data_IF_537177125923
#
_entry.id   IF_537177125923
#
_cell.length_a   1.000
_cell.length_b   1.000
_cell.length_c   1.000
_cell.angle_alpha   90.00
_cell.angle_beta   90.00
_cell.angle_gamma   90.00
#
_symmetry.space_group_name_H-M   'P 1'
#
loop_
_entity.id
_entity.type
_entity.pdbx_description
1 polymer ?
#
# COMPACT_ATOMS: atom_id res chain seq x y z
N UNK A 1 -10.53 5.87 11.20
CA UNK A 1 -11.86 4.55 10.75
C UNK A 1 -10.66 3.77 11.21
N UNK A 2 -11.69 2.42 11.90
CA UNK A 2 -10.78 1.42 12.54
C UNK A 2 -10.48 0.05 11.75
N UNK A 3 -9.30 0.01 11.67
CA UNK A 3 -9.21 -1.48 10.92
C UNK A 3 -9.92 -2.81 11.33
N UNK A 4 -10.25 -3.53 10.54
CA UNK A 4 -11.46 -4.66 11.14
C UNK A 4 -10.33 -6.07 9.61
N UNK A 5 -9.81 -6.67 10.58
CA UNK A 5 -9.21 -8.02 10.46
C UNK A 5 -10.57 -9.05 9.42
N UNK A 6 -10.10 -9.56 8.85
CA UNK A 6 -10.87 -10.58 8.40
C UNK A 6 -10.01 -11.59 8.45
N UNK A 7 -10.02 -12.60 9.47
CA UNK A 7 -8.94 -13.47 9.96
C UNK A 7 -9.83 -15.08 9.65
N UNK A 8 -10.82 -15.29 9.72
CA UNK A 8 -11.69 -16.19 9.93
C UNK A 8 -12.20 -17.12 8.54
N UNK A 9 -12.17 -16.02 7.58
CA UNK A 9 -12.37 -16.39 5.96
C UNK A 9 -11.49 -17.62 5.05
N UNK A 10 -11.03 -18.59 5.51
CA UNK A 10 -9.47 -19.44 4.71
C UNK A 10 -10.44 -20.48 4.50
N UNK A 11 -11.97 -19.96 3.43
CA UNK A 11 -12.14 -21.57 3.76
C UNK A 11 -12.05 -21.19 1.86
N UNK A 12 -11.56 -20.45 1.11
CA UNK A 12 -11.25 -20.44 -0.77
C UNK A 12 -10.94 -21.95 -1.16
N UNK A 13 -10.37 -23.01 -0.47
CA UNK A 13 -10.38 -24.07 -1.09
C UNK A 13 -11.60 -25.22 -0.76
N UNK A 14 -12.38 -25.24 -0.11
CA UNK A 14 -13.55 -26.01 0.26
C UNK A 14 -15.12 -25.54 -0.52
N UNK A 15 -14.45 -23.60 -0.91
CA UNK A 15 -15.56 -22.85 -1.63
C UNK A 15 -15.08 -23.87 -2.86
N UNK A 16 -13.99 -22.97 -3.75
CA UNK A 16 -13.66 -23.43 -5.02
C UNK A 16 -13.81 -25.01 -5.11
N UNK A 17 -13.98 -25.86 -4.38
CA UNK A 17 -13.80 -27.59 -4.52
C UNK A 17 -15.90 -27.54 -4.69
N UNK A 18 -16.42 -26.94 -3.37
CA UNK A 18 -17.99 -26.75 -3.69
C UNK A 18 -18.03 -26.26 -5.17
N UNK A 19 -18.31 -25.02 -5.82
CA UNK A 19 -18.21 -24.68 -7.05
C UNK A 19 -18.12 -25.45 -8.51
N UNK A 20 -16.53 -26.27 -8.66
CA UNK A 20 -16.92 -26.91 -9.18
C UNK A 20 -17.33 -28.06 -9.33
N UNK A 21 -17.84 -28.59 -8.28
CA UNK A 21 -18.89 -30.19 -7.96
C UNK A 21 -19.94 -29.53 -8.60
N UNK A 22 -20.55 -28.34 -8.04
CA UNK A 22 -22.01 -27.64 -8.75
C UNK A 22 -22.07 -27.51 -10.31
N UNK A 23 -20.80 -26.77 -10.59
CA UNK A 23 -20.74 -26.47 -12.21
C UNK A 23 -20.86 -28.00 -13.02
N UNK A 24 -20.10 -29.02 -12.45
CA UNK A 24 -20.01 -30.18 -12.95
C UNK A 24 -21.47 -30.51 -12.92
N UNK A 25 -22.26 -30.95 -11.77
CA UNK A 25 -23.66 -31.24 -11.70
C UNK A 25 -24.77 -30.34 -12.79
N UNK A 26 -24.22 -28.97 -13.02
CA UNK A 26 -25.18 -28.57 -13.92
C UNK A 26 -24.66 -28.75 -15.23
N UNK A 27 -23.97 -29.14 -15.30
CA UNK A 27 -23.10 -29.64 -16.78
C UNK A 27 -24.04 -30.95 -17.35
N UNK A 28 -24.18 -32.33 -16.49
CA UNK A 28 -24.76 -33.23 -16.23
C UNK A 28 -26.40 -32.83 -16.46
N UNK A 29 -27.01 -32.44 -15.54
CA UNK A 29 -28.22 -31.90 -16.21
C UNK A 29 -28.73 -31.11 -17.15
N UNK A 30 -27.62 -30.28 -17.76
CA UNK A 30 -28.07 -30.05 -19.25
C UNK A 30 -27.77 -31.18 -20.21
N UNK A 31 -26.66 -32.13 -20.04
CA UNK A 31 -26.99 -33.36 -20.98
C UNK A 31 -27.95 -33.98 -20.59
N UNK A 32 -28.16 -34.37 -19.61
CA UNK A 32 -29.48 -35.47 -19.57
C UNK A 32 -31.14 -34.71 -19.63
N UNK A 33 -31.11 -33.25 -19.02
CA UNK A 33 -32.27 -32.85 -19.50
C UNK A 33 -32.85 -32.63 -21.14
N UNK A 34 -31.22 -32.27 -22.06
CA UNK A 34 -31.43 -32.41 -23.76
C UNK A 34 -32.08 -33.96 -23.66
N UNK A 35 -31.94 -34.70 -23.41
CA UNK A 35 -32.23 -35.52 -23.69
C UNK A 35 -34.06 -36.65 -23.08
N UNK A 36 -34.14 -35.92 -22.13
CA UNK A 36 -35.46 -36.48 -21.14
C UNK A 36 -36.13 -36.05 -20.53
N UNK A 37 -35.74 -34.23 -20.33
CA UNK A 37 -36.75 -33.42 -19.52
C UNK A 37 -36.26 -32.19 -19.78
N UNK A 38 -37.03 -31.67 -20.60
CA UNK A 38 -37.20 -30.18 -21.14
C UNK A 38 -36.49 -29.23 -19.79
N UNK A 39 -37.17 -28.85 -19.30
CA UNK A 39 -37.12 -28.09 -17.64
C UNK A 39 -35.72 -28.09 -17.35
N UNK A 40 -35.48 -29.52 -16.51
CA UNK A 40 -34.28 -29.27 -16.00
C UNK A 40 -32.93 -28.95 -17.09
N UNK A 41 -33.34 -29.18 -18.63
CA UNK A 41 -32.26 -28.47 -19.68
C UNK A 41 -32.24 -26.82 -19.29
N UNK A 42 -32.97 -26.45 -19.24
CA UNK A 42 -33.34 -24.76 -18.99
C UNK A 42 -32.55 -24.72 -17.45
N UNK A 43 -32.97 -25.50 -16.28
CA UNK A 43 -32.19 -24.83 -15.24
C UNK A 43 -30.49 -24.97 -15.78
N UNK A 44 -29.74 -26.17 -15.97
CA UNK A 44 -29.26 -26.90 -16.13
C UNK A 44 -28.28 -25.14 -17.12
N UNK A 45 -28.96 -24.61 -18.81
CA UNK A 45 -27.98 -23.87 -18.83
C UNK A 45 -27.87 -22.47 -18.04
N UNK A 46 -28.90 -22.09 -17.49
CA UNK A 46 -29.08 -20.76 -16.42
C UNK A 46 -28.27 -21.49 -15.51
N UNK A 47 -27.52 -22.00 -14.86
CA UNK A 47 -26.81 -22.11 -14.07
C UNK A 47 -25.31 -22.57 -14.76
N UNK A 48 -25.47 -22.73 -15.99
CA UNK A 48 -24.09 -22.93 -16.36
C UNK A 48 -23.13 -21.06 -16.91
N UNK A 49 -25.20 -20.75 -17.12
CA UNK A 49 -24.24 -19.02 -17.56
C UNK A 49 -24.01 -17.73 -16.67
N UNK A 50 -24.45 -18.55 -15.29
CA UNK A 50 -24.73 -17.75 -13.85
C UNK A 50 -23.48 -18.45 -12.85
N UNK A 51 -23.09 -19.55 -12.45
CA UNK A 51 -22.10 -20.46 -12.18
C UNK A 51 -20.92 -19.89 -11.76
N UNK A 52 -20.41 -19.27 -13.37
CA UNK A 52 -18.98 -18.46 -12.91
C UNK A 52 -18.68 -17.34 -12.29
N UNK A 53 -19.87 -16.79 -11.70
CA UNK A 53 -19.75 -15.49 -10.92
C UNK A 53 -19.21 -15.76 -9.71
N UNK A 54 -19.20 -16.97 -8.55
CA UNK A 54 -18.71 -17.38 -7.17
C UNK A 54 -17.84 -17.29 -7.57
N UNK A 55 -16.80 -17.86 -8.60
CA UNK A 55 -15.52 -17.75 -8.60
C UNK A 55 -14.59 -16.73 -8.64
N UNK A 56 -15.48 -15.32 -8.57
CA UNK A 56 -14.83 -14.48 -8.80
C UNK A 56 -14.08 -13.97 -7.35
N UNK A 57 -15.24 -14.14 -6.58
CA UNK A 57 -14.83 -14.43 -5.12
C UNK A 57 -13.96 -14.69 -4.33
N UNK A 58 -12.75 -15.66 -5.42
CA UNK A 58 -12.03 -16.42 -4.71
C UNK A 58 -10.43 -15.56 -4.98
N UNK A 59 -9.81 -15.30 -3.68
CA UNK A 59 -9.08 -14.49 -3.44
C UNK A 59 -7.55 -15.07 -3.09
N UNK A 60 -6.22 -15.13 -3.49
CA UNK A 60 -4.79 -15.54 -3.18
C UNK A 60 -4.07 -14.46 -2.44
N UNK A 61 -3.67 -14.39 -1.59
CA UNK A 61 -3.02 -13.53 -0.56
C UNK A 61 -1.55 -13.87 -0.20
N UNK A 62 -0.64 -13.77 -0.29
CA UNK A 62 0.77 -14.19 -0.24
C UNK A 62 1.05 -13.37 0.88
N UNK A 63 2.30 -13.83 1.60
CA UNK A 63 2.80 -13.73 2.86
C UNK A 63 3.04 -11.89 2.78
N UNK A 64 3.11 -11.20 3.69
CA UNK A 64 3.39 -9.60 3.95
C UNK A 64 2.59 -8.96 2.88
N UNK A 65 1.39 -9.39 2.29
CA UNK A 65 0.70 -8.62 1.33
C UNK A 65 -1.36 -8.51 2.47
N UNK A 66 -1.18 -7.80 1.78
CA UNK A 66 -2.83 -7.19 2.51
C UNK A 66 -3.76 -6.95 0.92
N UNK A 67 -5.11 -7.15 1.45
CA UNK A 67 -6.64 -6.78 0.79
C UNK A 67 -7.61 -6.10 1.42
N UNK A 68 -7.55 -4.89 0.91
CA UNK A 68 -8.46 -3.52 1.86
C UNK A 68 -9.70 -4.23 0.79
N UNK A 69 -10.88 -4.70 1.56
CA UNK A 69 -12.18 -5.02 0.30
C UNK A 69 -13.65 -3.96 0.71
N UNK A 70 -13.67 -3.53 -0.44
CA UNK A 70 -15.16 -2.51 0.11
C UNK A 70 -16.45 -3.71 -1.01
N UNK A 71 -17.62 -2.93 -0.46
CA UNK A 71 -18.39 -3.83 -1.47
C UNK A 71 -19.49 -2.67 -1.17
N UNK A 72 -19.39 -1.97 -2.62
CA UNK A 72 -20.17 -0.85 -2.90
C UNK A 72 -20.11 0.38 -2.28
N UNK A 73 -18.93 0.81 -2.09
CA UNK A 73 -18.20 2.00 -1.68
C UNK A 73 -18.16 1.73 0.02
N UNK A 74 -18.51 0.69 0.65
CA UNK A 74 -18.28 0.65 2.21
C UNK A 74 -17.38 -0.15 2.06
N UNK A 75 -16.37 -0.08 3.31
CA UNK A 75 -15.58 -0.58 3.63
C UNK A 75 -15.87 -2.25 4.66
N UNK A 76 -15.75 -3.15 3.83
CA UNK A 76 -15.59 -4.49 4.35
C UNK A 76 -14.75 -5.15 5.48
N UNK A 77 -13.78 -5.00 5.67
CA UNK A 77 -12.19 -5.31 6.25
C UNK A 77 -10.78 -5.70 5.37
N UNK A 78 -10.13 -6.29 6.09
CA UNK A 78 -8.61 -6.06 5.39
C UNK A 78 -8.49 -7.73 5.54
N UNK A 79 -7.97 -8.53 4.42
CA UNK A 79 -7.10 -9.73 4.64
C UNK A 79 -5.64 -9.33 4.85
N UNK A 80 -5.11 -9.77 5.67
CA UNK A 80 -3.87 -9.83 6.25
C UNK A 80 -2.87 -10.94 5.70
N UNK A 81 -3.94 -12.13 6.21
CA UNK A 81 -2.77 -13.54 6.70
C UNK A 81 -2.68 -14.09 5.13
N UNK A 82 -1.78 -14.60 5.15
CA UNK A 82 -1.47 -15.53 3.60
C UNK A 82 -2.57 -16.79 3.62
N UNK A 83 -2.71 -16.71 2.28
CA UNK A 83 -4.08 -17.85 2.24
C UNK A 83 -4.91 -17.56 1.40
N UNK A 84 -5.51 -18.56 1.07
CA UNK A 84 -6.61 -18.78 0.07
C UNK A 84 -8.06 -18.33 0.43
N UNK A 85 -8.85 -17.47 0.29
CA UNK A 85 -10.08 -16.72 0.87
C UNK A 85 -11.11 -16.80 0.01
N UNK A 86 -12.27 -17.03 0.17
CA UNK A 86 -13.51 -17.00 -0.35
C UNK A 86 -14.55 -15.75 0.37
N UNK A 87 -14.33 -14.52 -0.84
CA UNK A 87 -15.11 -13.03 -0.13
C UNK A 87 -16.70 -13.42 -0.83
N UNK A 88 -17.31 -12.12 -0.72
CA UNK A 88 -18.34 -11.74 -1.78
C UNK A 88 -17.51 -11.40 -2.60
N UNK A 89 -18.25 -12.06 -3.84
CA UNK A 89 -17.70 -11.70 -5.58
C UNK A 89 -17.57 -10.59 -6.08
N UNK A 90 -18.61 -9.63 -5.36
CA UNK A 90 -18.80 -7.69 -6.21
C UNK A 90 -18.07 -7.26 -5.00
N UNK A 91 -17.03 -7.81 -4.04
CA UNK A 91 -16.23 -7.19 -3.09
C UNK A 91 -14.83 -6.85 -4.79
N UNK A 92 -14.56 -5.04 -4.03
CA UNK A 92 -13.89 -4.88 -4.79
C UNK A 92 -12.75 -4.68 -4.03
N UNK A 93 -11.33 -4.93 -4.63
CA UNK A 93 -9.93 -4.41 -3.56
C UNK A 93 -9.49 -3.07 -3.86
N UNK A 94 -9.12 -2.20 -3.16
CA UNK A 94 -8.95 -1.18 -3.30
C UNK A 94 -7.56 -0.47 -2.67
N UNK A 95 -6.62 -0.15 -3.45
CA UNK A 95 -5.43 0.25 -3.38
C UNK A 95 -4.78 1.96 -4.20
N UNK A 96 -5.37 3.33 -3.84
CA UNK A 96 -4.79 3.91 -4.26
C UNK A 96 -4.13 4.24 -4.73
N UNK A 97 -2.89 4.05 -4.18
CA UNK A 97 -0.98 3.63 -4.12
C UNK A 97 -0.75 2.92 -5.37
N UNK A 98 -1.78 2.05 -5.57
CA UNK A 98 -1.50 1.03 -6.62
C UNK A 98 0.11 0.90 -7.64
N UNK A 99 -0.47 2.13 -8.02
CA UNK A 99 0.25 2.62 -10.04
C UNK A 99 1.63 3.57 -9.69
N UNK A 100 1.53 3.94 -8.30
CA UNK A 100 2.57 4.62 -7.53
C UNK A 100 3.78 4.28 -7.38
N UNK A 101 5.19 4.34 -8.12
CA UNK A 101 6.11 3.83 -7.57
C UNK A 101 7.03 4.58 -6.94
N UNK A 102 7.44 4.67 -5.75
CA UNK A 102 9.13 4.93 -4.79
C UNK A 102 10.28 4.60 -5.85
N UNK A 103 11.08 5.57 -6.34
CA UNK A 103 11.93 5.80 -7.23
C UNK A 103 13.19 5.52 -5.77
N UNK A 104 14.44 4.63 -6.26
CA UNK A 104 15.55 4.68 -5.29
C UNK A 104 15.82 6.23 -5.15
N UNK A 105 15.56 7.25 -6.01
CA UNK A 105 15.88 8.86 -5.92
C UNK A 105 14.79 9.78 -5.29
N UNK A 106 13.90 8.84 -4.90
CA UNK A 106 12.56 9.52 -3.90
C UNK A 106 12.15 10.39 -4.91
N UNK A 107 12.33 10.20 -5.92
CA UNK A 107 10.78 10.55 -6.59
C UNK A 107 9.73 9.78 -6.88
N UNK A 108 8.39 10.55 -6.97
CA UNK A 108 7.02 9.48 -6.76
C UNK A 108 6.76 9.58 -8.43
N UNK A 109 7.24 8.69 -8.80
CA UNK A 109 6.66 8.01 -10.42
C UNK A 109 5.43 8.25 -10.23
N UNK A 110 4.84 9.10 -10.78
CA UNK A 110 2.78 8.84 -11.18
C UNK A 110 3.02 7.69 -12.75
N UNK A 111 3.02 6.77 -12.31
CA UNK A 111 2.76 5.80 -13.61
C UNK A 111 2.23 6.36 -14.46
N UNK A 112 1.16 7.14 -14.91
CA UNK A 112 0.37 7.60 -16.12
C UNK A 112 1.25 7.98 -16.90
N UNK A 113 2.80 8.38 -16.93
CA UNK A 113 3.43 9.62 -17.65
C UNK A 113 4.04 8.24 -18.39
N UNK A 114 4.76 7.67 -18.06
CA UNK A 114 5.77 6.89 -18.96
C UNK A 114 4.93 5.34 -19.33
N UNK A 115 3.56 5.03 -19.70
CA UNK A 115 3.22 4.01 -19.90
C UNK A 115 2.81 3.76 -21.60
N UNK A 116 2.37 5.03 -22.26
CA UNK A 116 2.65 4.75 -23.38
C UNK A 116 3.73 4.84 -24.02
N UNK A 117 4.84 4.98 -24.31
CA UNK A 117 6.22 5.11 -25.07
C UNK A 117 7.16 3.52 -24.27
N UNK A 118 6.85 3.17 -22.90
CA UNK A 118 7.79 1.60 -23.13
C UNK A 118 7.02 0.45 -23.03
N UNK A 119 5.64 0.52 -23.83
CA UNK A 119 4.46 -0.51 -23.67
C UNK A 119 5.11 -1.17 -25.48
N UNK A 120 5.79 -0.62 -25.70
CA UNK A 120 6.50 -1.10 -27.56
C UNK A 120 7.08 -2.00 -27.06
N UNK A 121 8.06 -2.16 -26.41
CA UNK A 121 9.37 -2.61 -26.84
C UNK A 121 9.27 -4.02 -24.75
N UNK A 122 8.65 -4.28 -24.46
CA UNK A 122 8.14 -5.28 -23.48
C UNK A 122 7.11 -6.00 -23.01
N UNK A 123 6.19 -7.06 -23.61
CA UNK A 123 5.13 -7.15 -23.86
C UNK A 123 4.11 -7.47 -22.29
N UNK A 124 5.07 -7.05 -21.31
CA UNK A 124 4.13 -7.40 -19.72
C UNK A 124 3.39 -6.18 -19.54
N UNK A 125 2.28 -6.40 -19.52
CA UNK A 125 1.39 -5.30 -18.93
C UNK A 125 1.50 -5.05 -17.63
N UNK A 126 2.04 -4.82 -16.75
CA UNK A 126 2.37 -5.14 -15.41
C UNK A 126 0.55 -4.49 -14.86
N UNK A 127 0.09 -5.06 -14.56
CA UNK A 127 -1.46 -5.02 -14.03
C UNK A 127 -1.16 -4.30 -12.30
N UNK A 128 -1.31 -2.83 -12.14
CA UNK A 128 -0.82 -2.67 -11.17
C UNK A 128 -1.92 -3.41 -9.98
N UNK A 129 -1.10 -3.65 -9.01
CA UNK A 129 -1.81 -4.50 -7.96
C UNK A 129 -2.56 -3.77 -7.27
N UNK A 130 -3.67 -4.16 -6.83
CA UNK A 130 -4.75 -3.60 -5.95
C UNK A 130 -3.92 -4.38 -4.38
N UNK A 131 -3.13 -4.87 -4.10
CA UNK A 131 -2.79 -5.49 -2.88
C UNK A 131 -1.58 -4.31 -2.62
N UNK A 132 -2.14 -3.90 -0.60
CA UNK A 132 -0.96 -3.22 -0.43
C UNK A 132 0.01 -4.46 0.35
N UNK A 133 1.42 -4.09 -0.02
CA UNK A 133 2.68 -4.88 0.87
C UNK A 133 3.02 -4.35 2.34
N UNK A 134 2.65 -5.06 3.24
CA UNK A 134 3.36 -5.01 4.68
C UNK A 134 4.53 -4.97 5.04
N UNK A 135 5.65 -5.66 3.73
CA UNK A 135 6.71 -5.26 4.53
C UNK A 135 7.78 -4.24 4.67
N UNK A 136 8.59 -4.22 4.48
CA UNK A 136 9.79 -2.96 5.47
C UNK A 136 10.09 -2.21 3.48
N UNK A 137 9.52 -1.04 3.41
CA UNK A 137 10.03 -0.44 2.21
C UNK A 137 11.37 0.41 2.57
N UNK A 138 11.98 1.03 1.34
CA UNK A 138 12.83 1.87 1.32
C UNK A 138 12.27 3.21 0.74
N UNK A 139 12.12 4.61 1.14
CA UNK A 139 12.32 5.82 0.52
C UNK A 139 13.57 6.43 0.86
N UNK A 140 13.87 6.48 -1.00
CA UNK A 140 15.39 7.21 -0.78
C UNK A 140 15.31 8.81 -1.47
N UNK A 141 15.44 9.15 0.05
CA UNK A 141 15.06 10.79 -0.75
C UNK A 141 15.66 11.80 -1.66
N UNK A 142 15.39 12.80 -2.65
CA UNK A 142 16.27 13.19 -3.15
C UNK A 142 17.10 13.89 -2.25
N UNK A 143 18.79 14.45 -2.73
CA UNK A 143 19.02 15.46 -2.10
C UNK A 143 18.54 16.76 -2.32
N UNK A 144 18.60 17.52 -0.71
CA UNK A 144 17.68 18.65 -1.24
C UNK A 144 18.92 19.68 -0.32
N UNK A 145 19.00 21.01 -1.35
CA UNK A 145 19.41 22.45 -0.80
C UNK A 145 18.54 22.86 0.02
N UNK A 146 18.99 23.07 1.46
CA UNK A 146 18.37 23.13 2.65
C UNK A 146 19.66 24.77 3.21
N UNK A 147 18.93 25.78 3.71
CA UNK A 147 20.10 26.76 4.76
C UNK A 147 19.62 25.95 6.11
N UNK A 148 20.73 25.95 6.62
CA UNK A 148 21.00 25.53 8.42
C UNK A 148 20.82 26.82 8.74
N UNK A 149 20.74 26.97 10.19
CA UNK A 149 20.29 27.60 11.59
C UNK A 149 21.22 29.09 11.06
N UNK A 150 21.99 28.98 10.35
CA UNK A 150 23.23 30.26 10.24
C UNK A 150 23.19 30.45 8.79
N UNK A 151 22.27 30.08 8.08
CA UNK A 151 22.20 30.08 6.46
C UNK A 151 22.92 29.83 5.49
N UNK A 152 23.72 28.78 5.17
CA UNK A 152 24.63 28.11 5.25
C UNK A 152 23.69 27.55 4.60
N UNK A 153 23.82 27.14 2.83
CA UNK A 153 22.79 26.31 2.00
C UNK A 153 24.07 25.01 2.10
N UNK A 154 22.96 23.78 2.20
CA UNK A 154 24.01 22.38 2.75
C UNK A 154 22.72 21.60 2.01
N UNK A 155 23.62 20.67 1.38
CA UNK A 155 22.96 19.65 0.37
C UNK A 155 22.88 18.39 1.19
N UNK A 156 21.37 17.80 1.50
CA UNK A 156 21.57 16.37 2.64
C UNK A 156 20.09 16.03 2.28
N UNK A 157 20.23 14.45 2.09
CA UNK A 157 19.15 12.95 1.82
C UNK A 157 19.16 11.98 2.97
N UNK A 158 18.09 12.22 2.81
CA UNK A 158 17.59 10.62 4.02
C UNK A 158 17.30 9.61 3.12
N UNK A 159 17.50 8.49 3.85
CA UNK A 159 16.72 7.25 3.38
C UNK A 159 16.29 6.82 4.57
N UNK A 160 14.77 6.26 4.09
CA UNK A 160 13.78 6.19 5.73
C UNK A 160 13.14 4.65 5.01
N UNK A 161 13.19 4.03 5.98
CA UNK A 161 12.61 2.77 6.14
C UNK A 161 11.42 2.86 7.11
N UNK A 162 10.10 2.14 6.11
CA UNK A 162 9.07 2.34 6.32
C UNK A 162 8.11 0.79 6.17
N UNK A 163 6.90 0.79 6.62
CA UNK A 163 5.73 0.16 6.13
C UNK A 163 4.63 0.48 6.65
N UNK A 164 3.66 -0.36 6.41
CA UNK A 164 2.07 0.09 6.46
C UNK A 164 1.56 -1.03 7.67
N UNK A 165 0.98 -0.09 8.60
CA UNK A 165 1.05 -0.85 10.12
C UNK A 165 -0.52 -0.56 10.04
N UNK A 166 -1.54 0.39 9.69
CA UNK A 166 -3.23 -0.23 9.59
C UNK A 166 -3.08 0.21 8.04
N UNK A 167 -4.02 -0.96 7.49
CA UNK A 167 -4.16 -0.26 5.94
C UNK A 167 -5.70 -0.19 5.20
N UNK A 168 -6.65 -0.10 6.51
CA UNK A 168 -7.38 0.96 6.67
C UNK A 168 -7.07 2.42 6.15
N UNK A 169 -6.57 3.04 7.51
CA UNK A 169 -5.91 4.38 7.30
C UNK A 169 -5.20 4.42 6.31
N UNK A 170 -4.39 4.13 5.68
CA UNK A 170 -3.33 4.08 4.75
C UNK A 170 -4.09 4.73 2.83
N UNK A 171 -5.21 3.23 3.02
CA UNK A 171 -6.08 3.56 1.96
C UNK A 171 -7.24 4.81 2.22
N UNK A 172 -7.78 5.00 3.24
CA UNK A 172 -8.89 5.98 3.55
C UNK A 172 -8.89 7.24 4.06
N UNK A 173 -7.30 7.36 4.51
CA UNK A 173 -7.23 8.36 5.17
C UNK A 173 -6.71 9.92 4.42
N UNK A 174 -5.91 8.76 3.62
CA UNK A 174 -5.12 9.59 2.82
C UNK A 174 -4.86 9.03 1.13
N UNK A 175 -5.23 9.85 -0.20
CA UNK A 175 -5.29 9.49 -1.13
C UNK A 175 -4.34 8.72 -1.60
N UNK A 176 -2.76 8.84 -1.26
CA UNK A 176 -1.92 8.27 -1.78
C UNK A 176 -0.68 8.65 -0.51
N UNK A 177 -0.60 7.18 -0.06
CA UNK A 177 0.05 6.87 1.37
C UNK A 177 1.83 7.19 1.03
N UNK A 178 2.27 7.10 -0.23
CA UNK A 178 3.35 6.67 -0.53
C UNK A 178 3.94 8.34 -1.41
N UNK A 179 3.31 8.60 -1.80
CA UNK A 179 3.25 10.21 -1.88
C UNK A 179 3.12 11.23 -0.42
N UNK A 180 2.22 10.85 0.46
CA UNK A 180 1.66 11.59 1.51
C UNK A 180 3.26 11.34 2.12
N UNK A 181 4.03 10.06 2.27
CA UNK A 181 5.23 9.82 3.02
C UNK A 181 6.20 10.85 2.54
N UNK A 182 6.44 10.52 1.10
CA UNK A 182 7.25 11.45 0.20
C UNK A 182 7.59 12.52 0.90
N UNK A 183 6.24 13.88 0.82
CA UNK A 183 6.03 14.92 1.05
C UNK A 183 6.37 15.14 2.72
N UNK A 184 6.23 14.13 3.47
CA UNK A 184 5.91 14.30 4.76
C UNK A 184 7.62 14.41 5.36
N UNK A 185 8.21 13.32 4.75
CA UNK A 185 9.96 12.91 4.87
C UNK A 185 10.49 14.52 4.70
N UNK A 186 9.99 15.34 3.37
CA UNK A 186 10.77 16.56 3.44
C UNK A 186 10.25 17.49 4.08
N UNK A 187 9.19 17.62 3.58
CA UNK A 187 9.05 18.78 5.19
C UNK A 187 9.24 18.42 6.51
N UNK A 188 9.53 17.41 6.89
CA UNK A 188 10.26 17.27 8.66
C UNK A 188 11.86 17.33 8.27
N UNK A 189 12.24 16.92 6.90
CA UNK A 189 13.84 17.25 6.93
C UNK A 189 13.94 18.54 6.97
N UNK A 190 13.36 19.53 6.42
CA UNK A 190 13.38 20.82 6.28
C UNK A 190 13.66 21.83 7.61
N UNK A 191 12.32 20.99 8.25
CA UNK A 191 11.98 21.51 9.78
C UNK A 191 13.03 21.43 10.15
N UNK A 192 13.77 20.05 10.51
CA UNK A 192 14.90 19.55 11.68
C UNK A 192 16.41 20.05 11.20
N UNK A 193 16.98 20.31 10.06
CA UNK A 193 17.96 21.14 9.11
C UNK A 193 18.05 22.25 9.45
N UNK A 194 16.60 23.06 9.35
CA UNK A 194 16.99 24.46 10.12
C UNK A 194 16.98 24.76 11.39
N UNK A 195 16.92 23.75 12.45
CA UNK A 195 17.56 24.09 14.08
C UNK A 195 18.95 24.53 13.94
N UNK A 196 19.60 23.86 13.07
CA UNK A 196 20.81 22.90 13.31
C UNK A 196 21.80 23.36 12.76
N UNK A 197 23.24 23.59 13.08
CA UNK A 197 24.46 24.03 12.02
C UNK A 197 24.80 23.15 11.54
N UNK A 198 25.27 23.75 10.21
CA UNK A 198 26.25 22.61 10.01
C UNK A 198 27.50 21.65 10.34
N UNK A 199 28.21 22.54 11.25
CA UNK A 199 29.02 22.33 11.62
C UNK A 199 29.35 22.67 13.04
N UNK A 200 30.46 22.69 14.01
CA UNK A 200 30.23 23.33 15.36
C UNK A 200 30.31 24.87 15.03
N UNK A 201 29.29 25.64 16.20
CA UNK A 201 28.71 26.90 16.11
C UNK A 201 28.95 27.41 17.22
N UNK A 202 30.17 28.22 17.56
CA UNK A 202 30.17 28.99 18.67
C UNK A 202 28.83 29.84 19.15
N UNK A 203 28.62 30.01 20.32
CA UNK A 203 27.05 30.31 21.07
C UNK A 203 25.26 30.05 20.10
N UNK A 204 25.64 28.78 19.58
CA UNK A 204 24.42 28.37 19.45
C UNK A 204 24.03 27.43 20.54
N UNK A 205 22.78 27.88 20.88
CA UNK A 205 21.92 26.73 21.31
C UNK A 205 21.03 25.95 20.56
N UNK A 206 21.14 25.04 20.51
CA UNK A 206 20.15 24.02 19.94
C UNK A 206 19.21 22.99 20.31
N UNK A 207 19.76 23.01 21.46
CA UNK A 207 18.70 21.81 22.34
C UNK A 207 17.84 22.64 23.33
N UNK A 208 18.03 23.74 23.40
CA UNK A 208 17.23 24.93 24.15
C UNK A 208 17.61 24.62 25.67
N UNK A 209 18.24 24.00 25.72
CA UNK A 209 18.70 23.63 27.06
C UNK A 209 19.88 24.79 28.29
N UNK A 210 19.97 25.78 27.12
CA UNK A 210 20.85 27.26 27.75
C UNK A 210 22.16 26.80 27.46
N UNK A 211 22.86 26.06 26.85
CA UNK A 211 24.08 25.44 26.60
C UNK A 211 24.53 25.69 25.20
N UNK A 212 25.38 25.81 24.83
CA UNK A 212 25.40 26.70 23.68
C UNK A 212 26.59 25.62 23.01
N UNK A 213 26.74 25.49 21.72
CA UNK A 213 27.46 24.27 21.18
C UNK A 213 27.01 23.08 21.20
N UNK A 214 25.70 22.58 21.81
CA UNK A 214 25.56 20.89 21.87
C UNK A 214 24.88 20.46 20.64
N UNK A 215 25.25 20.07 19.11
CA UNK A 215 25.04 19.45 18.49
C UNK A 215 25.28 20.52 17.08
N UNK A 216 25.31 19.54 15.75
CA UNK A 216 25.83 19.87 14.55
C UNK A 216 24.86 18.53 13.53
N UNK A 217 24.63 19.14 12.51
CA UNK A 217 24.05 18.08 11.16
C UNK A 217 25.50 17.29 10.98
N UNK A 218 27.15 17.78 10.90
CA UNK A 218 27.89 16.83 11.12
C UNK A 218 28.08 15.92 11.84
N UNK A 219 27.82 16.73 13.31
CA UNK A 219 28.89 15.93 14.77
C UNK A 219 27.67 15.26 15.39
N UNK A 220 26.15 15.58 15.43
CA UNK A 220 25.26 15.13 15.79
C UNK A 220 24.43 14.40 15.12
N UNK A 221 24.85 13.59 14.25
CA UNK A 221 24.04 12.92 13.29
C UNK A 221 22.56 12.22 13.41
N UNK A 222 23.17 11.17 14.61
CA UNK A 222 22.56 10.06 15.23
C UNK A 222 21.14 10.86 15.82
N UNK A 223 21.72 11.58 16.52
CA UNK A 223 20.43 12.91 17.39
C UNK A 223 19.71 13.28 16.16
N UNK A 224 20.60 14.04 15.13
CA UNK A 224 19.12 14.90 13.95
C UNK A 224 18.67 13.90 13.28
N UNK A 225 18.64 12.65 13.00
CA UNK A 225 18.13 11.34 12.72
C UNK A 225 16.99 10.87 13.80
N UNK A 226 17.03 10.76 14.38
CA UNK A 226 16.65 10.59 15.54
C UNK A 226 14.80 11.40 15.57
N UNK A 227 15.60 12.79 15.80
CA UNK A 227 14.25 13.78 15.79
C UNK A 227 13.76 13.95 14.69
N UNK A 228 14.50 13.59 13.26
CA UNK A 228 13.60 13.37 11.72
C UNK A 228 12.47 11.92 11.88
N UNK A 229 13.32 11.10 12.24
CA UNK A 229 12.25 9.94 12.19
C UNK A 229 11.26 10.27 13.11
N UNK A 230 11.03 10.98 14.48
CA UNK A 230 9.78 11.18 15.28
C UNK A 230 9.03 12.28 14.78
N UNK A 231 9.49 13.30 14.11
CA UNK A 231 8.56 14.34 13.39
C UNK A 231 8.24 13.93 12.16
N UNK A 232 8.88 12.50 11.41
CA UNK A 232 7.82 11.97 10.31
C UNK A 232 7.07 10.81 10.97
N UNK A 233 7.24 10.54 12.11
CA UNK A 233 6.54 9.28 12.56
C UNK A 233 5.30 9.83 13.18
N UNK A 234 5.74 11.35 13.94
CA UNK A 234 3.96 11.99 14.82
C UNK A 234 2.98 12.33 13.64
N UNK A 235 3.49 12.74 12.33
CA UNK A 235 2.98 13.28 10.93
C UNK A 235 2.24 12.23 10.12
N UNK A 236 3.26 11.03 10.00
CA UNK A 236 2.68 10.14 9.35
C UNK A 236 1.83 8.56 9.82
N UNK A 237 1.50 8.42 11.48
CA UNK A 237 0.75 8.18 12.36
C UNK A 237 -0.56 7.45 12.24
N UNK A 238 -1.11 8.86 11.38
CA UNK A 238 -3.15 9.12 10.96
C UNK A 238 -3.13 8.52 9.61
N UNK A 239 -1.65 8.41 8.84
CA UNK A 239 -1.77 7.51 7.68
C UNK A 239 -1.57 6.27 7.82
N UNK A 240 -1.58 5.54 9.17
CA UNK A 240 -1.45 4.28 9.28
C UNK A 240 -0.33 3.78 8.67
N UNK A 241 1.11 4.44 8.61
CA UNK A 241 2.33 4.13 8.41
C UNK A 241 3.79 3.76 9.70
#
# INVERSE_FOLDING_TARGET
MTEKVLSNKKNGMAMMILWIVLYLVALLMTIFGAAFVWPLFIIGVVWLCVGWIPFLGLKVLRPQEALVLTLFGKYVGTLKDAGFYYVNPFCQAVNPAAKTKLNQSGDVDDGSKKSIFQAQNNGTVEMASKKVSLKIMTLNNNRQKINDCLGNPVEIGIAVMWRVTDTAKAVFNVDNYKEYLSLQCDSALRNIVRIYPYDVAENVDTTGDGIANEGSLRGSSEVVASRIRDEIQSKVKDAGL
#
